data_IF_964343898475
#
_entry.id   IF_964343898475
#
_cell.length_a   1.000
_cell.length_b   1.000
_cell.length_c   1.000
_cell.angle_alpha   90.00
_cell.angle_beta   90.00
_cell.angle_gamma   90.00
#
_symmetry.space_group_name_H-M   'P 1'
#
loop_
_entity.id
_entity.type
_entity.pdbx_description
1 polymer ?
#
# COMPACT_ATOMS: atom_id res chain seq x y z
N UNK A 1 22.67 17.00 1.01
CA UNK A 1 21.51 16.69 -0.22
C UNK A 1 20.85 15.52 0.92
N UNK A 2 19.93 15.81 1.41
CA UNK A 2 19.22 14.39 2.50
C UNK A 2 19.02 13.67 1.57
N UNK A 3 19.26 12.33 1.54
CA UNK A 3 18.87 10.96 0.92
C UNK A 3 17.38 11.11 1.16
N UNK A 4 16.37 10.98 0.02
CA UNK A 4 15.17 10.35 -0.02
C UNK A 4 15.11 8.93 0.59
N UNK A 5 14.31 8.96 1.52
CA UNK A 5 14.22 7.23 2.02
C UNK A 5 13.13 6.54 1.57
N UNK A 6 13.79 5.76 -0.01
CA UNK A 6 13.33 5.36 -0.98
C UNK A 6 13.46 4.42 -0.78
N UNK A 7 11.78 3.64 -0.39
CA UNK A 7 11.76 2.10 0.04
C UNK A 7 11.70 0.80 -1.39
N UNK A 8 12.58 0.03 -1.86
CA UNK A 8 12.49 -0.85 -2.71
C UNK A 8 13.38 -2.24 -2.03
N UNK A 9 12.78 -3.29 -2.53
CA UNK A 9 13.02 -4.14 -2.43
C UNK A 9 13.05 -5.45 -3.97
N UNK A 10 14.23 -5.87 -4.39
CA UNK A 10 13.95 -6.23 -5.56
C UNK A 10 13.67 -8.05 -5.43
N UNK A 11 13.75 -8.45 -3.98
CA UNK A 11 13.53 -9.79 -4.13
C UNK A 11 12.02 -10.05 -3.96
N UNK A 12 11.43 -9.12 -3.20
CA UNK A 12 10.09 -9.07 -3.61
C UNK A 12 9.29 -8.75 -4.48
N UNK A 13 9.97 -7.56 -5.68
CA UNK A 13 9.47 -7.44 -6.93
C UNK A 13 9.53 -9.05 -7.41
N UNK A 14 11.03 -9.74 -7.67
CA UNK A 14 10.90 -11.03 -8.33
C UNK A 14 9.97 -11.89 -7.86
N UNK A 15 9.96 -11.87 -6.15
CA UNK A 15 9.15 -13.22 -5.28
C UNK A 15 6.81 -13.06 -6.05
N UNK A 16 7.09 -11.77 -6.40
CA UNK A 16 5.43 -11.40 -7.20
C UNK A 16 5.74 -12.08 -8.31
N UNK A 17 6.78 -11.85 -9.37
CA UNK A 17 6.82 -12.17 -10.85
C UNK A 17 7.07 -14.19 -10.70
N UNK A 18 7.93 -14.39 -9.69
CA UNK A 18 7.69 -15.91 -9.70
C UNK A 18 6.44 -16.74 -9.46
N UNK A 19 5.82 -16.27 -8.08
CA UNK A 19 4.38 -16.58 -8.03
C UNK A 19 3.78 -16.24 -9.11
N UNK A 20 3.52 -14.88 -10.26
CA UNK A 20 2.82 -15.42 -11.32
C UNK A 20 3.13 -16.23 -12.46
N UNK A 21 4.00 -16.82 -12.38
CA UNK A 21 4.99 -17.69 -13.19
C UNK A 21 4.73 -19.14 -13.19
N UNK A 22 4.60 -19.35 -11.42
CA UNK A 22 4.27 -20.75 -10.82
C UNK A 22 2.54 -21.03 -11.24
N UNK A 23 2.08 -20.03 -10.85
CA UNK A 23 0.20 -19.87 -11.00
C UNK A 23 0.05 -18.55 -11.61
N UNK A 24 -0.06 -18.57 -13.28
CA UNK A 24 -0.75 -17.56 -13.83
C UNK A 24 -1.78 -17.02 -13.20
N UNK A 25 -2.82 -17.89 -13.06
CA UNK A 25 -4.53 -17.28 -12.56
C UNK A 25 -4.16 -16.55 -11.74
N UNK A 26 -3.28 -15.80 -10.80
CA UNK A 26 -2.92 -15.32 -9.57
C UNK A 26 -3.30 -13.65 -9.84
N UNK A 27 -2.74 -13.57 -11.45
CA UNK A 27 -3.15 -12.28 -12.08
C UNK A 27 -4.18 -11.46 -11.95
N UNK A 28 -5.33 -12.34 -11.30
CA UNK A 28 -6.82 -11.68 -11.15
C UNK A 28 -7.01 -11.88 -9.69
N UNK A 29 -5.75 -11.86 -8.68
CA UNK A 29 -5.92 -11.82 -7.57
C UNK A 29 -6.42 -10.43 -7.09
N UNK A 30 -7.50 -10.33 -6.19
CA UNK A 30 -7.69 -8.75 -5.83
C UNK A 30 -6.42 -7.75 -5.59
N UNK A 31 -5.65 -8.47 -4.72
CA UNK A 31 -4.21 -6.99 -4.47
C UNK A 31 -3.33 -7.37 -5.93
N UNK A 32 -3.40 -8.19 -6.39
CA UNK A 32 -2.31 -8.12 -7.57
C UNK A 32 -2.73 -7.53 -9.11
N UNK A 33 -3.99 -7.62 -9.17
CA UNK A 33 -5.25 -7.07 -9.99
C UNK A 33 -4.44 -5.31 -10.04
N UNK A 34 -4.28 -5.09 -8.52
CA UNK A 34 -4.24 -3.28 -8.00
C UNK A 34 -2.81 -3.49 -8.33
N UNK A 35 -2.32 -3.60 -8.69
CA UNK A 35 -0.83 -3.62 -9.70
C UNK A 35 -0.55 -2.75 -10.59
N UNK A 36 0.65 -2.08 -11.20
CA UNK A 36 0.92 -1.32 -12.34
C UNK A 36 2.55 -1.81 -12.52
N UNK A 37 2.76 -1.67 -13.70
CA UNK A 37 3.93 -1.67 -14.10
C UNK A 37 4.80 -0.84 -13.61
N UNK A 38 4.16 0.57 -13.03
CA UNK A 38 5.06 1.55 -12.81
C UNK A 38 5.53 1.17 -11.08
N UNK A 39 4.73 0.35 -10.51
CA UNK A 39 4.75 -0.11 -9.18
C UNK A 39 5.84 -0.89 -8.67
N UNK A 40 6.32 -1.45 -9.55
CA UNK A 40 8.19 -1.79 -9.99
C UNK A 40 8.97 -1.17 -10.28
N UNK A 41 10.41 -0.87 -9.22
CA UNK A 41 10.91 -0.05 -9.36
C UNK A 41 12.17 -0.41 -10.32
N UNK A 42 12.77 -1.96 -10.50
CA UNK A 42 13.88 -2.41 -11.24
C UNK A 42 12.93 -2.31 -12.49
N UNK A 43 14.00 -2.28 -13.42
CA UNK A 43 13.42 -1.94 -14.90
C UNK A 43 13.22 -3.29 -15.63
N UNK A 44 14.17 -4.38 -14.92
CA UNK A 44 13.71 -5.76 -15.48
C UNK A 44 12.24 -6.54 -15.28
N UNK A 45 11.89 -6.08 -13.73
CA UNK A 45 10.94 -6.82 -13.44
C UNK A 45 10.12 -6.01 -13.56
N UNK A 46 9.76 -4.88 -13.75
CA UNK A 46 8.71 -4.01 -14.65
C UNK A 46 8.28 -4.65 -16.00
N UNK A 47 9.47 -4.47 -16.48
CA UNK A 47 9.46 -5.18 -18.07
C UNK A 47 8.70 -6.86 -17.96
N UNK A 48 9.00 -6.96 -17.74
CA UNK A 48 8.30 -8.61 -17.15
C UNK A 48 6.96 -8.67 -16.89
N UNK A 49 6.91 -8.06 -16.10
CA UNK A 49 5.40 -7.62 -15.18
C UNK A 49 4.54 -6.99 -16.44
N UNK A 50 4.76 -6.12 -17.12
CA UNK A 50 4.08 -5.33 -18.12
C UNK A 50 4.01 -6.94 -19.66
N UNK A 51 4.77 -7.47 -19.77
CA UNK A 51 4.60 -8.55 -20.50
C UNK A 51 3.34 -9.74 -19.79
N UNK A 52 3.45 -9.66 -18.66
CA UNK A 52 1.92 -10.60 -18.06
C UNK A 52 1.00 -9.37 -18.37
N UNK A 53 0.86 -8.47 -18.43
CA UNK A 53 -0.46 -7.75 -18.29
C UNK A 53 -1.08 -7.57 -19.85
N UNK A 54 0.31 -8.29 -20.36
CA UNK A 54 -0.38 -7.95 -22.61
C UNK A 54 -0.65 -9.01 -22.61
N UNK A 55 -0.32 -10.48 -22.09
CA UNK A 55 -0.74 -11.73 -21.92
C UNK A 55 -2.17 -11.75 -21.11
N UNK A 56 -2.59 -11.77 -19.83
CA UNK A 56 -4.01 -11.31 -19.51
C UNK A 56 -4.95 -10.47 -20.48
N UNK A 57 -4.41 -9.30 -20.76
CA UNK A 57 -4.84 -8.95 -21.39
C UNK A 57 -5.60 -9.15 -23.09
N UNK A 58 -4.33 -10.13 -23.25
CA UNK A 58 -4.67 -11.05 -24.55
C UNK A 58 -5.69 -12.20 -24.10
N UNK A 59 -5.84 -12.46 -23.57
CA UNK A 59 -6.55 -14.01 -22.28
C UNK A 59 -5.92 -14.85 -22.75
N UNK A 60 -4.17 -14.87 -22.97
CA UNK A 60 -3.34 -16.27 -23.06
C UNK A 60 -2.93 -16.29 -21.86
N UNK A 61 -2.71 -17.43 -21.48
CA UNK A 61 -1.87 -18.02 -20.31
C UNK A 61 -0.66 -17.57 -19.69
N UNK A 62 -0.41 -17.14 -18.45
CA UNK A 62 1.05 -16.60 -17.84
C UNK A 62 1.70 -17.69 -17.15
N UNK A 63 2.78 -18.22 -17.83
CA UNK A 63 3.67 -19.51 -17.60
C UNK A 63 4.72 -18.70 -18.25
N UNK A 64 6.03 -20.14 -18.07
CA UNK A 64 7.45 -19.47 -18.22
C UNK A 64 7.34 -19.49 -19.79
N UNK A 65 6.68 -20.11 -20.48
CA UNK A 65 6.97 -20.20 -22.00
C UNK A 65 6.16 -19.48 -22.70
N UNK A 66 5.00 -19.11 -22.53
CA UNK A 66 4.84 -17.95 -22.91
C UNK A 66 4.65 -16.23 -22.86
N UNK A 67 5.61 -16.42 -21.52
CA UNK A 67 6.15 -14.85 -21.00
C UNK A 67 7.75 -14.74 -21.76
N UNK A 68 8.18 -15.99 -21.85
CA UNK A 68 9.41 -15.79 -22.48
C UNK A 68 8.90 -15.96 -24.19
N UNK A 69 8.18 -16.03 -25.08
CA UNK A 69 7.88 -15.85 -26.10
C UNK A 69 7.11 -13.98 -26.52
N UNK A 70 6.82 -14.10 -25.46
CA UNK A 70 6.10 -12.44 -25.26
C UNK A 70 7.58 -11.10 -25.71
N UNK A 71 8.42 -11.66 -24.52
CA UNK A 71 9.69 -11.25 -24.33
C UNK A 71 10.28 -11.30 -25.77
N UNK A 72 10.34 -12.45 -26.57
CA UNK A 72 11.10 -12.67 -27.43
C UNK A 72 10.39 -11.79 -29.10
N UNK A 73 8.81 -12.09 -29.00
CA UNK A 73 8.16 -11.13 -29.75
C UNK A 73 8.16 -9.10 -29.69
N UNK A 74 8.84 -9.07 -28.64
CA UNK A 74 8.87 -7.48 -28.22
C UNK A 74 10.19 -7.59 -28.67
N UNK A 75 11.21 -8.34 -28.67
CA UNK A 75 12.88 -8.04 -28.94
C UNK A 75 13.46 -7.62 -27.68
N UNK A 76 13.16 -8.19 -26.24
CA UNK A 76 13.50 -7.17 -24.92
C UNK A 76 14.01 -8.35 -24.07
N UNK A 77 14.04 -9.54 -24.74
CA UNK A 77 14.09 -11.24 -23.74
C UNK A 77 15.47 -10.99 -23.21
N UNK A 78 16.16 -10.14 -24.13
CA UNK A 78 17.90 -10.54 -23.61
C UNK A 78 18.44 -8.67 -22.77
N UNK A 79 16.96 -7.82 -22.46
CA UNK A 79 17.47 -6.80 -21.82
C UNK A 79 17.01 -7.40 -20.56
N UNK A 80 16.08 -8.03 -20.01
CA UNK A 80 15.32 -8.36 -18.88
C UNK A 80 16.25 -10.08 -18.29
N UNK A 81 17.65 -10.00 -18.98
CA UNK A 81 18.73 -11.45 -18.41
C UNK A 81 18.36 -12.51 -19.42
N UNK A 82 17.66 -12.71 -20.39
CA UNK A 82 17.43 -13.54 -20.93
C UNK A 82 16.88 -14.99 -20.44
N UNK A 83 16.62 -16.05 -20.82
CA UNK A 83 15.82 -17.20 -20.27
C UNK A 83 16.49 -17.39 -18.88
N UNK A 84 17.57 -17.54 -18.81
CA UNK A 84 18.01 -17.92 -17.53
C UNK A 84 17.27 -17.00 -16.64
N UNK A 85 17.62 -15.65 -16.31
CA UNK A 85 16.98 -14.65 -15.39
C UNK A 85 15.09 -14.94 -15.06
N UNK A 86 14.10 -15.14 -16.50
CA UNK A 86 12.69 -15.23 -16.22
C UNK A 86 12.76 -17.07 -15.78
N UNK A 87 13.45 -18.04 -16.22
CA UNK A 87 13.46 -19.32 -15.11
C UNK A 87 14.37 -19.23 -13.70
N UNK A 88 14.95 -18.52 -13.72
CA UNK A 88 15.48 -18.23 -12.22
C UNK A 88 13.99 -17.51 -11.14
N UNK A 89 13.52 -16.95 -11.59
CA UNK A 89 12.31 -16.43 -10.82
C UNK A 89 11.60 -17.51 -10.72
N UNK A 90 11.38 -18.39 -10.52
CA UNK A 90 10.52 -19.86 -10.16
C UNK A 90 11.73 -20.78 -9.22
N UNK A 91 12.57 -20.23 -9.04
CA UNK A 91 13.40 -21.03 -8.07
C UNK A 91 13.94 -20.30 -6.38
N UNK A 92 12.83 -19.21 -6.75
CA UNK A 92 12.88 -18.20 -5.74
C UNK A 92 11.65 -17.88 -4.99
N UNK A 93 10.91 -18.74 -5.37
CA UNK A 93 9.27 -18.85 -5.01
C UNK A 93 9.54 -20.20 -4.07
N UNK A 94 9.02 -20.55 -3.13
CA UNK A 94 8.78 -21.58 -2.12
C UNK A 94 6.75 -22.07 -2.35
N UNK A 95 6.35 -20.62 -2.43
CA UNK A 95 4.99 -21.16 -1.99
C UNK A 95 3.97 -19.60 -2.52
N UNK A 96 3.23 -19.79 -3.26
CA UNK A 96 2.69 -19.01 -4.00
C UNK A 96 1.40 -18.06 -2.92
N UNK A 97 1.02 -19.14 -1.78
CA UNK A 97 0.37 -18.58 -0.80
C UNK A 97 0.06 -17.38 -0.16
N UNK A 98 1.31 -16.27 -0.62
CA UNK A 98 2.00 -14.47 -0.03
C UNK A 98 1.47 -13.81 -0.91
N UNK A 99 1.28 -14.39 -2.17
CA UNK A 99 1.58 -13.37 -3.47
C UNK A 99 0.60 -11.81 -3.04
N UNK A 100 -0.77 -11.93 -2.06
CA UNK A 100 -1.75 -10.95 -1.85
C UNK A 100 -0.37 -9.94 -1.22
N UNK A 101 -0.25 -10.51 -0.04
CA UNK A 101 0.50 -9.84 1.46
C UNK A 101 1.95 -8.99 0.17
N UNK A 102 2.68 -9.77 -1.06
CA UNK A 102 3.53 -9.40 -1.41
C UNK A 102 3.07 -8.25 -2.49
N UNK A 103 1.90 -8.17 -2.74
CA UNK A 103 1.43 -6.79 -3.96
C UNK A 103 1.14 -5.82 -3.33
N UNK A 104 0.31 -5.99 -2.15
CA UNK A 104 -0.10 -5.01 -0.76
C UNK A 104 1.79 -4.76 -0.25
N UNK A 105 2.74 -5.05 0.04
CA UNK A 105 3.49 -4.30 0.25
C UNK A 105 4.23 -3.78 -0.50
N UNK A 106 4.13 -4.30 -2.04
CA UNK A 106 4.68 -3.33 -3.43
C UNK A 106 3.84 -2.06 -3.75
N UNK A 107 2.36 -2.18 -3.20
CA UNK A 107 1.56 -0.95 -3.46
C UNK A 107 2.26 0.09 -2.25
N UNK A 108 2.31 -0.23 -0.75
CA UNK A 108 2.55 0.75 -0.12
C UNK A 108 4.07 1.42 -0.53
N UNK A 109 5.46 0.58 -0.53
CA UNK A 109 6.18 1.37 -1.29
C UNK A 109 6.02 1.83 -2.13
N UNK A 110 5.28 1.81 -3.71
CA UNK A 110 5.21 3.28 -4.52
C UNK A 110 4.10 3.99 -4.01
N UNK A 111 3.81 4.10 -2.90
CA UNK A 111 2.86 5.37 -2.15
C UNK A 111 3.68 6.06 -1.31
N UNK A 112 4.52 5.17 -0.71
CA UNK A 112 5.92 5.92 0.22
C UNK A 112 6.69 6.74 -0.63
N UNK A 113 7.31 6.01 -1.37
CA UNK A 113 8.04 6.67 -2.94
C UNK A 113 7.60 7.95 -3.25
N UNK A 114 6.37 8.15 -3.89
CA UNK A 114 6.10 9.05 -4.39
C UNK A 114 5.51 10.19 -3.27
N UNK A 115 4.84 9.82 -2.28
CA UNK A 115 4.87 10.69 -1.07
C UNK A 115 6.19 11.28 -0.62
N UNK A 116 7.06 10.85 -0.63
CA UNK A 116 8.48 11.40 -0.26
C UNK A 116 9.56 11.90 -1.58
N UNK A 117 8.82 11.90 -2.76
CA UNK A 117 9.13 12.78 -3.67
C UNK A 117 8.46 14.00 -4.04
N UNK A 118 7.28 13.98 -3.54
CA UNK A 118 6.40 15.32 -3.46
C UNK A 118 6.99 16.21 -2.26
N UNK A 119 7.15 15.77 -1.11
CA UNK A 119 7.89 16.13 -0.11
C UNK A 119 8.82 17.06 -0.11
N UNK A 120 10.04 15.93 -1.27
CA UNK A 120 11.16 16.62 -1.85
C UNK A 120 10.91 17.91 -2.90
N UNK A 121 9.76 17.88 -3.66
CA UNK A 121 9.60 18.78 -4.87
C UNK A 121 9.09 20.09 -3.54
N UNK A 122 8.31 20.12 -2.96
CA UNK A 122 8.21 20.99 -1.79
C UNK A 122 9.21 21.58 -1.16
N UNK A 123 10.07 20.90 -0.51
CA UNK A 123 10.92 21.39 -0.04
C UNK A 123 12.07 22.13 -0.94
N UNK A 124 11.94 21.53 -2.14
CA UNK A 124 13.30 22.30 -3.14
C UNK A 124 11.83 23.67 -3.69
N UNK A 125 11.21 23.88 -3.42
CA UNK A 125 10.23 24.96 -4.15
C UNK A 125 9.31 24.80 -5.32
N UNK A 126 9.57 23.58 -5.87
CA UNK A 126 9.12 22.94 -7.32
C UNK A 126 7.62 22.45 -7.44
N UNK A 127 7.13 22.55 -6.18
CA UNK A 127 5.61 21.90 -5.91
C UNK A 127 5.11 22.60 -4.48
N UNK A 128 3.96 22.92 -4.23
CA UNK A 128 3.17 23.79 -3.74
C UNK A 128 2.40 22.91 -2.52
N UNK A 129 2.28 23.58 -1.34
CA UNK A 129 2.23 22.47 -0.09
C UNK A 129 0.65 21.58 -0.42
N UNK A 130 -0.14 22.06 -1.08
CA UNK A 130 -1.55 21.32 -1.59
C UNK A 130 -1.59 20.34 -1.63
N UNK A 131 -0.12 20.06 -2.99
CA UNK A 131 -0.17 18.68 -3.44
C UNK A 131 0.26 17.68 -2.33
N UNK A 132 0.77 17.85 -1.18
CA UNK A 132 0.86 17.24 0.03
C UNK A 132 -0.21 16.47 0.65
N UNK A 133 -1.37 17.52 0.57
CA UNK A 133 -2.72 17.24 1.04
C UNK A 133 -3.61 16.32 0.19
N UNK A 134 -3.40 16.72 -1.31
CA UNK A 134 -3.85 15.69 -2.25
C UNK A 134 -3.10 14.02 -2.35
N UNK A 135 -2.23 13.60 -2.18
CA UNK A 135 -1.59 12.61 -1.28
C UNK A 135 -1.88 11.84 -0.46
N UNK A 136 -2.35 12.59 0.63
CA UNK A 136 -3.06 11.94 1.59
C UNK A 136 -4.74 11.55 1.44
N UNK A 137 -5.35 12.12 0.31
CA UNK A 137 -6.58 11.84 -0.31
C UNK A 137 -5.86 10.40 -0.85
N UNK A 138 -5.03 10.49 -2.10
CA UNK A 138 -5.07 8.93 -2.60
C UNK A 138 -4.17 8.32 -2.04
N UNK A 139 -3.77 7.98 -0.94
CA UNK A 139 -3.32 7.26 0.23
C UNK A 139 -4.17 6.47 0.65
N UNK A 140 -5.91 6.71 0.76
CA UNK A 140 -7.03 6.71 0.97
C UNK A 140 -7.47 5.31 0.70
N UNK A 141 -6.83 4.82 -0.57
CA UNK A 141 -7.18 3.27 -1.29
C UNK A 141 -7.44 2.17 -0.32
N UNK A 142 -7.39 2.20 1.31
CA UNK A 142 -7.68 1.03 1.32
C UNK A 142 -9.07 1.25 2.38
N UNK A 143 -9.78 0.72 1.80
CA UNK A 143 -11.33 0.68 1.76
C UNK A 143 -11.37 0.03 3.49
N UNK A 144 -11.01 0.42 4.17
CA UNK A 144 -11.61 0.02 5.87
C UNK A 144 -12.94 -0.15 6.28
N UNK A 145 -13.34 -1.03 6.40
CA UNK A 145 -14.67 -1.26 6.51
C UNK A 145 -15.35 -0.71 7.81
N UNK A 146 -16.65 -0.49 7.71
CA UNK A 146 -17.42 0.99 8.58
C UNK A 146 -17.53 -0.29 9.83
N UNK A 147 -16.21 -0.59 10.19
CA UNK A 147 -16.44 -1.28 12.11
C UNK A 147 -15.41 -0.67 12.89
N UNK A 148 -15.17 -0.92 14.48
CA UNK A 148 -14.72 -0.81 15.59
C UNK A 148 -13.00 -1.50 14.70
N UNK A 149 -13.24 -2.53 13.82
CA UNK A 149 -11.71 -3.16 13.61
C UNK A 149 -11.10 -2.74 12.39
N UNK A 150 -12.09 -1.83 11.45
CA UNK A 150 -11.53 -0.83 10.67
C UNK A 150 -11.36 0.32 10.89
N UNK A 151 -11.77 0.86 11.74
CA UNK A 151 -11.25 2.55 12.56
C UNK A 151 -10.17 1.84 13.44
N UNK A 152 -9.62 0.91 13.81
CA UNK A 152 -8.30 0.25 14.60
C UNK A 152 -7.31 0.37 13.80
N UNK A 153 -7.60 -0.27 12.24
CA UNK A 153 -6.40 -0.17 11.25
C UNK A 153 -6.41 1.41 10.99
N UNK A 154 -7.57 2.16 10.31
CA UNK A 154 -7.53 3.23 9.75
C UNK A 154 -6.85 4.04 10.79
N UNK A 155 -6.93 4.03 12.33
CA UNK A 155 -5.97 4.62 13.24
C UNK A 155 -4.81 4.16 13.33
N UNK A 156 -4.24 3.15 13.15
CA UNK A 156 -2.64 2.75 12.72
C UNK A 156 -2.48 3.15 11.54
N UNK A 157 -2.56 3.20 10.64
CA UNK A 157 -2.10 3.70 9.42
C UNK A 157 -2.00 5.05 9.05
N UNK A 158 -2.75 5.63 9.94
CA UNK A 158 -2.54 7.21 9.99
C UNK A 158 -2.01 7.40 11.02
N UNK A 159 -1.47 7.08 12.48
CA UNK A 159 -0.57 7.06 13.25
C UNK A 159 0.29 6.84 14.06
N UNK A 160 0.87 5.02 13.20
CA UNK A 160 1.66 4.23 13.64
C UNK A 160 3.27 4.92 13.82
N UNK A 161 3.08 6.32 12.93
CA UNK A 161 4.52 6.74 13.37
C UNK A 161 4.43 7.78 14.68
N UNK A 162 3.29 7.74 15.14
CA UNK A 162 2.91 8.62 15.92
C UNK A 162 2.38 7.96 17.80
N UNK A 163 1.93 7.04 17.98
CA UNK A 163 1.53 6.02 18.65
C UNK A 163 1.72 4.77 18.81
N UNK A 164 1.76 3.83 20.00
CA UNK A 164 2.06 2.95 20.06
C UNK A 164 1.80 2.00 21.18
N UNK A 165 1.15 1.06 20.95
CA UNK A 165 0.40 -0.26 22.44
C UNK A 165 1.83 -1.10 22.43
N UNK A 166 2.45 -0.61 23.88
CA UNK A 166 3.10 -2.07 24.27
C UNK A 166 2.54 -3.07 25.36
N UNK A 167 2.15 -3.85 24.41
CA UNK A 167 1.55 -5.30 25.23
C UNK A 167 2.22 -5.61 26.39
N UNK A 168 3.75 -5.49 26.82
CA UNK A 168 4.51 -6.01 28.03
C UNK A 168 4.07 -4.64 29.22
N UNK A 169 3.92 -3.53 28.94
CA UNK A 169 3.73 -3.30 30.05
C UNK A 169 1.99 -2.39 29.46
N UNK A 170 1.04 -2.67 29.29
CA UNK A 170 -0.27 -2.57 28.93
C UNK A 170 -0.21 -0.69 28.67
N UNK A 171 0.56 -0.17 28.41
CA UNK A 171 0.54 0.93 28.16
C UNK A 171 0.63 2.05 26.62
N UNK A 172 0.20 2.61 26.49
CA UNK A 172 0.15 3.35 25.37
C UNK A 172 1.68 4.57 24.93
N UNK A 173 1.97 4.84 24.25
CA UNK A 173 3.59 5.35 24.06
C UNK A 173 3.47 6.39 23.22
N UNK A 174 3.31 7.61 22.80
CA UNK A 174 3.17 8.41 22.15
C UNK A 174 4.73 9.16 21.60
N UNK A 175 5.18 9.51 19.95
CA UNK A 175 6.19 9.90 20.07
C UNK A 175 5.95 11.82 19.88
N UNK A 176 7.18 11.98 20.46
CA UNK A 176 7.52 13.57 21.19
C UNK A 176 8.18 14.33 20.14
N UNK A 177 8.85 13.70 19.14
CA UNK A 177 9.78 14.13 18.07
C UNK A 177 11.27 14.00 18.47
N UNK A 178 11.65 12.81 19.88
CA UNK A 178 12.69 12.74 19.92
C UNK A 178 12.78 10.99 20.71
N UNK A 179 11.99 11.03 21.27
CA UNK A 179 11.55 9.52 22.05
C UNK A 179 10.39 9.21 22.07
N UNK A 180 9.76 7.97 22.64
CA UNK A 180 8.33 7.48 22.90
C UNK A 180 8.64 7.90 24.61
N UNK A 181 7.34 9.03 24.85
CA UNK A 181 6.73 9.10 26.17
C UNK A 181 5.27 8.00 26.29
N UNK A 182 5.44 7.69 27.92
CA UNK A 182 3.88 7.56 28.35
C UNK A 182 3.17 8.52 27.94
N UNK A 183 1.56 7.89 27.36
CA UNK A 183 0.60 8.64 27.05
C UNK A 183 0.14 8.81 28.50
N UNK A 184 0.90 10.14 28.87
CA UNK A 184 -0.05 10.58 30.45
C UNK A 184 -1.25 11.31 30.30
N UNK A 185 -1.24 12.09 28.92
CA UNK A 185 -1.92 13.24 29.03
C UNK A 185 -3.65 12.56 27.99
N UNK A 186 -2.85 11.56 27.71
CA UNK A 186 -4.72 10.73 26.32
C UNK A 186 -4.29 11.27 25.48
N UNK A 187 -3.04 11.42 24.85
CA UNK A 187 -3.36 12.18 23.70
C UNK A 187 -3.75 11.21 22.32
N UNK A 188 -3.48 9.96 22.98
CA UNK A 188 -3.94 9.03 21.95
C UNK A 188 -5.78 9.30 21.83
N UNK A 189 -6.35 9.81 22.54
CA UNK A 189 -7.99 10.06 22.37
C UNK A 189 -7.93 11.12 20.78
N UNK A 190 -6.90 11.99 20.94
CA UNK A 190 -7.29 13.11 19.84
C UNK A 190 -6.92 12.35 18.38
N UNK A 191 -5.93 11.19 18.49
CA UNK A 191 -5.49 10.69 17.17
C UNK A 191 -6.76 9.51 16.83
N UNK A 192 -7.30 9.31 17.69
CA UNK A 192 -8.84 8.86 17.20
C UNK A 192 -10.01 9.90 16.99
N UNK A 193 -10.01 10.65 17.27
CA UNK A 193 -10.62 11.53 17.14
C UNK A 193 -10.15 11.74 15.18
N UNK A 194 -9.22 12.25 14.98
CA UNK A 194 -8.59 12.64 13.64
C UNK A 194 -9.31 11.07 12.22
N UNK A 195 -8.99 10.11 12.89
CA UNK A 195 -10.29 9.15 12.37
C UNK A 195 -11.47 9.24 11.99
N UNK A 196 -12.50 9.52 13.14
CA UNK A 196 -13.62 10.17 12.86
C UNK A 196 -13.98 11.67 11.51
N UNK A 197 -12.65 12.15 12.29
CA UNK A 197 -12.78 13.29 11.06
C UNK A 197 -12.23 12.84 9.89
N UNK A 198 -11.43 11.74 9.54
CA UNK A 198 -11.21 11.17 8.21
C UNK A 198 -12.31 10.38 7.06
N UNK A 199 -13.01 9.75 8.33
CA UNK A 199 -14.69 9.10 7.89
C UNK A 199 -15.18 10.21 7.40
N UNK A 200 -15.42 11.49 7.87
CA UNK A 200 -16.97 12.55 7.68
C UNK A 200 -16.04 12.94 6.45
N UNK A 201 -14.57 13.33 6.01
CA UNK A 201 -14.08 13.81 4.33
C UNK A 201 -14.22 12.71 3.38
N UNK A 202 -13.85 11.19 4.15
CA UNK A 202 -14.07 10.05 3.28
C UNK A 202 -15.62 10.54 2.53
N UNK A 203 -16.64 10.70 3.20
CA UNK A 203 -17.80 10.58 3.03
C UNK A 203 -18.39 11.79 2.00
N UNK A 204 -17.55 12.93 2.02
CA UNK A 204 -17.92 13.67 1.05
C UNK A 204 -17.45 13.48 -0.45
N UNK A 205 -16.37 12.57 -0.76
CA UNK A 205 -15.88 11.95 -1.90
C UNK A 205 -17.21 11.28 -2.10
N UNK A 206 -17.61 10.75 -1.72
CA UNK A 206 -18.92 9.30 -2.44
C UNK A 206 -20.29 10.07 -3.16
N UNK A 207 -20.47 10.10 -4.39
CA UNK A 207 -21.21 10.64 -5.51
C UNK A 207 -22.57 10.10 -4.79
N UNK A 208 -22.86 8.90 -4.46
CA UNK A 208 -23.90 7.92 -3.84
C UNK A 208 -24.87 8.85 -2.70
N UNK A 209 -25.93 9.42 -2.54
CA UNK A 209 -26.39 10.14 -1.48
C UNK A 209 -26.47 9.38 -0.38
N UNK A 210 -26.91 8.01 -0.28
CA UNK A 210 -27.45 7.01 0.78
C UNK A 210 -26.00 6.74 1.42
N UNK A 211 -25.05 6.55 0.67
CA UNK A 211 -23.97 5.56 0.99
C UNK A 211 -23.07 6.77 1.47
N UNK A 212 -23.10 8.31 1.22
CA UNK A 212 -22.61 9.45 1.67
C UNK A 212 -22.81 9.90 3.20
N UNK A 213 -23.98 9.17 3.13
CA UNK A 213 -25.18 9.88 4.64
C UNK A 213 -24.55 8.58 5.44
N UNK A 214 -24.27 7.25 4.94
CA UNK A 214 -24.65 6.14 5.70
C UNK A 214 -22.97 6.45 6.54
N UNK A 215 -21.73 6.75 5.49
CA UNK A 215 -20.54 6.64 6.10
C UNK A 215 -20.56 8.53 6.60
N UNK A 216 -21.20 9.48 6.84
CA UNK A 216 -20.89 10.55 7.37
C UNK A 216 -21.93 10.14 8.82
N UNK A 217 -22.93 9.53 8.76
CA UNK A 217 -23.01 9.53 10.13
C UNK A 217 -21.92 8.15 10.81
N UNK A 218 -21.65 7.25 10.00
CA UNK A 218 -20.56 6.45 10.93
C UNK A 218 -19.53 7.20 10.96
N UNK A 219 -18.93 8.51 10.77
CA UNK A 219 -17.52 9.18 11.16
C UNK A 219 -17.90 10.04 11.99
N UNK A 220 -19.29 10.68 12.31
CA UNK A 220 -19.68 11.04 13.38
C UNK A 220 -19.66 10.03 14.58
N UNK A 221 -20.31 9.05 14.38
CA UNK A 221 -20.37 8.32 15.39
C UNK A 221 -19.23 7.47 16.05
N UNK A 222 -17.95 7.65 15.27
CA UNK A 222 -17.06 6.75 15.36
C UNK A 222 -16.22 7.58 16.23
N UNK A 223 -16.69 9.30 16.37
CA UNK A 223 -16.19 10.43 17.76
C UNK A 223 -16.53 9.83 18.67
N UNK A 224 -17.51 9.24 19.26
CA UNK A 224 -18.62 9.02 20.39
C UNK A 224 -16.93 8.19 21.41
N UNK A 225 -17.06 8.74 22.96
CA UNK A 225 -16.16 8.17 23.84
C UNK A 225 -15.91 6.57 23.65
N UNK A 226 -17.02 5.86 23.83
CA UNK A 226 -16.87 4.51 23.77
C UNK A 226 -16.05 3.59 22.08
N UNK A 227 -16.60 4.75 21.23
CA UNK A 227 -15.90 3.99 20.10
C UNK A 227 -15.14 4.33 19.56
N UNK A 228 -14.07 5.52 20.34
CA UNK A 228 -12.77 5.90 20.55
C UNK A 228 -11.95 4.31 21.20
N UNK A 229 -12.86 4.30 22.71
CA UNK A 229 -11.90 3.24 23.65
C UNK A 229 -12.07 2.05 22.23
N UNK A 230 -13.03 1.42 22.30
CA UNK A 230 -13.14 0.56 21.48
C UNK A 230 -12.01 0.13 20.05
N UNK A 231 -11.70 1.40 19.74
CA UNK A 231 -10.61 1.63 18.46
C UNK A 231 -9.27 1.36 19.09
N UNK A 232 -9.25 2.11 20.44
CA UNK A 232 -8.04 1.60 20.88
C UNK A 232 -7.69 0.56 22.06
N UNK A 233 -8.72 -0.23 21.94
CA UNK A 233 -8.69 -1.44 23.21
C UNK A 233 -7.98 -2.76 21.69
N UNK A 234 -8.30 -2.83 20.30
CA UNK A 234 -8.16 -3.75 19.47
C UNK A 234 -6.43 -3.80 19.15
#
# INVERSE_FOLDING_TARGET
MADVNIKQDQNLERSILGCLLQDGSLIKDESVAKLKPSDFMYENERTVFNSMKELESAEEPIDTITVINRLKENGILEKVGGIYDITGLLSEVVTTAHISSYAEKLISYTNHNARMQIIEEVRIGKADVSKLEKLTDADRGHDYDMSDTGNAQLLSHLHSDKMRFSHTSKEWFIWNGQYWGKDRKMKRFNFAEDVSQYRQKQAMSIKDSAEKMKMFNFGVHSGDKGKMDSMLAV
#
